data_IF_149168595991
#
_entry.id   IF_149168595991
#
_cell.length_a   1.000
_cell.length_b   1.000
_cell.length_c   1.000
_cell.angle_alpha   90.00
_cell.angle_beta   90.00
_cell.angle_gamma   90.00
#
_symmetry.space_group_name_H-M   'P 1'
#
loop_
_entity.id
_entity.type
_entity.pdbx_description
1 polymer ?
#
# COMPACT_ATOMS: atom_id res chain seq x y z
N UNK A 1 5.52 11.76 -8.46
CA UNK A 1 5.36 12.11 -7.36
C UNK A 1 4.94 13.09 -6.74
N UNK A 2 5.78 14.25 -6.69
CA UNK A 2 5.28 15.77 -6.42
C UNK A 2 3.89 16.21 -7.31
N UNK A 3 3.76 16.10 -7.98
CA UNK A 3 2.70 16.30 -9.34
C UNK A 3 1.34 15.42 -8.12
N UNK A 4 1.34 14.38 -7.95
CA UNK A 4 0.35 13.63 -7.73
C UNK A 4 0.04 13.84 -6.03
N UNK A 5 1.00 13.86 -5.60
CA UNK A 5 0.87 14.95 -3.93
C UNK A 5 0.34 15.86 -3.93
N UNK A 6 0.84 17.00 -4.91
CA UNK A 6 -0.20 18.45 -4.84
C UNK A 6 -1.22 18.06 -5.64
N UNK A 7 -1.84 17.07 -6.32
CA UNK A 7 -3.35 16.60 -6.74
C UNK A 7 -4.24 16.34 -4.95
N UNK A 8 -3.34 15.96 -4.07
CA UNK A 8 -4.02 15.08 -3.20
C UNK A 8 -4.25 15.34 -2.34
N UNK A 9 -3.09 16.56 -1.74
CA UNK A 9 -3.33 17.51 -0.62
C UNK A 9 -3.30 19.13 -1.53
N UNK A 10 -4.08 19.56 -1.59
CA UNK A 10 -4.30 20.74 -2.12
C UNK A 10 -3.81 21.90 -1.31
N UNK A 11 -3.14 21.80 -0.02
CA UNK A 11 -2.45 22.50 0.76
C UNK A 11 -0.48 22.25 0.66
N UNK A 12 -0.28 21.39 0.07
CA UNK A 12 1.14 20.96 -0.59
C UNK A 12 1.70 22.05 -1.75
N UNK A 13 3.06 21.96 -1.07
CA UNK A 13 3.20 22.61 -1.89
C UNK A 13 4.63 22.37 -2.37
N UNK A 14 5.01 21.66 -3.04
CA UNK A 14 6.21 20.60 -3.39
C UNK A 14 7.58 21.15 -3.48
N UNK A 15 7.77 22.89 -3.39
CA UNK A 15 8.97 23.87 -3.84
C UNK A 15 9.18 24.51 -2.02
N UNK A 16 8.34 24.65 -0.97
CA UNK A 16 8.82 24.34 0.09
C UNK A 16 9.26 23.25 0.70
N UNK A 17 11.19 24.11 1.34
CA UNK A 17 11.70 23.01 1.91
C UNK A 17 11.14 22.58 3.05
N UNK A 18 10.04 23.08 4.01
CA UNK A 18 9.88 22.87 5.67
C UNK A 18 8.99 21.71 5.10
N UNK A 19 8.50 21.16 4.04
CA UNK A 19 8.05 19.92 4.01
C UNK A 19 8.35 19.06 3.80
N UNK A 20 10.01 18.79 3.50
CA UNK A 20 10.42 17.38 3.52
C UNK A 20 11.01 17.27 5.01
N UNK A 21 10.75 18.13 6.39
CA UNK A 21 11.58 17.41 7.81
C UNK A 21 10.18 16.70 8.37
N UNK A 22 10.27 15.89 8.86
CA UNK A 22 9.67 14.66 9.40
C UNK A 22 8.76 15.13 10.29
N UNK A 23 8.65 16.50 10.28
CA UNK A 23 7.49 17.32 11.62
C UNK A 23 6.65 17.90 10.82
N UNK A 24 7.09 18.29 9.41
CA UNK A 24 6.28 19.61 8.89
C UNK A 24 5.45 18.76 7.74
N UNK A 25 5.28 17.54 7.68
CA UNK A 25 4.67 17.15 6.16
C UNK A 25 3.69 16.75 6.15
N UNK A 26 2.50 16.75 5.87
CA UNK A 26 1.40 17.30 6.21
C UNK A 26 0.46 15.37 5.92
N UNK A 27 1.44 14.55 6.04
CA UNK A 27 1.31 12.78 5.43
C UNK A 27 2.43 11.98 6.24
N UNK A 28 1.19 10.74 6.06
CA UNK A 28 1.92 9.42 6.50
C UNK A 28 2.27 8.75 6.04
N UNK A 29 3.21 7.62 5.62
CA UNK A 29 3.33 6.47 5.01
C UNK A 29 2.45 4.98 6.03
N UNK A 30 1.09 4.83 5.75
CA UNK A 30 0.79 4.07 6.67
C UNK A 30 0.75 2.49 5.64
N UNK A 31 0.43 1.91 6.81
CA UNK A 31 0.41 -0.38 6.47
C UNK A 31 -0.96 -0.38 6.11
N UNK A 32 -1.73 -0.72 5.29
CA UNK A 32 -2.78 -0.95 4.38
C UNK A 32 -3.55 -2.35 5.56
N UNK A 33 -2.29 -3.18 5.45
CA UNK A 33 -2.69 -4.39 6.82
C UNK A 33 -1.86 -3.62 8.04
N UNK A 34 -2.25 -3.70 8.57
CA UNK A 34 -1.73 -3.29 10.12
C UNK A 34 0.02 -3.85 10.34
N UNK A 35 0.90 -3.14 10.68
CA UNK A 35 2.13 -3.69 11.16
C UNK A 35 2.14 -4.48 12.65
N UNK A 36 1.55 -4.42 12.88
CA UNK A 36 0.90 -4.68 14.36
C UNK A 36 0.34 -6.39 13.99
N UNK A 37 -0.16 -7.00 12.92
CA UNK A 37 -0.86 -7.62 12.30
C UNK A 37 0.34 -9.09 12.18
N UNK A 38 0.97 -8.64 11.74
CA UNK A 38 2.49 -9.41 11.22
C UNK A 38 3.92 -9.07 11.98
N UNK A 39 3.98 -8.51 12.70
CA UNK A 39 5.10 -8.12 13.53
C UNK A 39 5.44 -9.43 14.69
N UNK A 40 4.67 -10.27 14.92
CA UNK A 40 4.88 -11.01 16.24
C UNK A 40 5.99 -11.72 16.06
N UNK A 41 6.76 -12.05 17.71
CA UNK A 41 7.81 -12.79 17.71
C UNK A 41 7.61 -14.35 17.33
N UNK A 42 6.70 -14.87 16.93
CA UNK A 42 6.29 -16.31 16.36
C UNK A 42 6.53 -16.57 14.87
N UNK A 43 7.70 -16.97 14.62
CA UNK A 43 7.99 -17.24 12.93
C UNK A 43 7.48 -18.46 12.46
N UNK A 44 6.04 -18.18 11.89
CA UNK A 44 5.05 -19.40 11.13
C UNK A 44 5.64 -19.28 9.52
N UNK A 45 6.01 -19.71 8.72
CA UNK A 45 6.55 -20.19 7.46
C UNK A 45 5.27 -18.64 6.68
N UNK A 46 4.42 -18.68 7.28
CA UNK A 46 2.98 -17.75 6.30
C UNK A 46 3.16 -16.29 6.67
N UNK A 47 3.30 -16.66 8.41
CA UNK A 47 4.09 -14.71 8.88
C UNK A 47 5.60 -14.24 8.52
N UNK A 48 6.46 -15.13 8.09
CA UNK A 48 7.21 -14.48 6.90
C UNK A 48 6.59 -13.91 5.81
N UNK A 49 6.29 -14.65 5.43
CA UNK A 49 5.71 -14.06 3.74
C UNK A 49 4.56 -13.05 3.98
N UNK A 50 3.97 -12.86 4.79
CA UNK A 50 2.83 -11.34 5.20
C UNK A 50 4.11 -10.14 5.33
N UNK A 51 5.13 -10.95 6.40
CA UNK A 51 6.13 -9.60 6.77
C UNK A 51 6.92 -9.51 5.20
N UNK A 52 7.59 -10.51 4.78
CA UNK A 52 8.02 -9.88 3.60
C UNK A 52 7.21 -9.04 3.01
N UNK A 53 5.93 -9.19 2.52
CA UNK A 53 4.93 -8.35 1.76
C UNK A 53 4.31 -7.07 2.35
N UNK A 54 4.26 -7.12 3.59
CA UNK A 54 3.61 -5.94 4.31
C UNK A 54 4.26 -5.03 4.55
N UNK A 55 5.82 -5.09 4.78
CA UNK A 55 6.74 -4.17 4.43
C UNK A 55 6.75 -3.55 2.59
N UNK A 56 6.22 -3.96 1.60
CA UNK A 56 7.00 -3.50 0.71
C UNK A 56 5.21 -2.22 0.28
N UNK A 57 6.05 -1.61 -0.71
CA UNK A 57 4.83 -0.54 -0.87
C UNK A 57 3.87 -0.63 -1.62
N UNK A 58 3.31 -2.11 -2.05
CA UNK A 58 2.59 -2.94 -2.45
C UNK A 58 1.28 -2.72 -1.14
N UNK A 59 1.58 -2.93 0.07
CA UNK A 59 1.11 -2.67 1.40
C UNK A 59 1.24 -1.43 2.19
N UNK A 60 1.59 -0.28 1.56
CA UNK A 60 1.46 1.46 2.22
C UNK A 60 1.02 2.09 1.16
N UNK A 61 0.25 2.87 1.83
CA UNK A 61 -0.47 4.20 1.32
C UNK A 61 0.05 5.38 2.15
N UNK A 62 -0.73 6.30 1.73
CA UNK A 62 -0.50 7.76 1.78
C UNK A 62 -1.93 8.48 2.16
N UNK A 63 -1.46 8.89 4.21
CA UNK A 63 -2.72 9.48 4.55
C UNK A 63 -2.15 10.50 5.08
N UNK A 64 -3.41 11.27 5.51
CA UNK A 64 -3.25 12.48 6.23
C UNK A 64 -2.80 12.05 8.17
N UNK A 65 -2.05 13.08 8.30
CA UNK A 65 -1.67 12.74 10.02
C UNK A 65 -2.76 12.41 10.46
N UNK A 66 -3.92 13.28 10.57
CA UNK A 66 -4.90 13.26 11.69
C UNK A 66 -5.88 11.50 11.41
N UNK A 67 -5.86 11.08 9.56
CA UNK A 67 -6.52 10.12 9.40
C UNK A 67 -5.95 8.95 9.83
N UNK A 68 -4.27 8.91 9.81
CA UNK A 68 -3.56 7.61 10.26
C UNK A 68 -3.57 7.35 11.51
N UNK A 69 -3.63 8.84 12.58
CA UNK A 69 -3.97 8.71 13.83
C UNK A 69 -5.26 7.41 14.43
N UNK A 70 -6.03 8.63 13.85
CA UNK A 70 -7.30 8.17 14.04
C UNK A 70 -7.66 6.75 14.23
N UNK A 71 -6.92 5.55 12.47
CA UNK A 71 -7.20 4.40 12.48
C UNK A 71 -6.40 3.49 13.43
N UNK A 72 -5.12 3.96 13.72
CA UNK A 72 -4.75 3.14 14.94
C UNK A 72 -4.15 1.66 13.77
N UNK A 73 -4.44 0.79 14.43
CA UNK A 73 -4.55 -0.72 14.42
C UNK A 73 -5.95 -1.44 13.37
N UNK A 74 -6.98 -0.29 13.46
CA UNK A 74 -7.95 -1.02 12.26
C UNK A 74 -7.58 -1.32 11.17
N UNK A 75 -8.32 -2.35 10.28
CA UNK A 75 -8.20 -3.23 9.08
C UNK A 75 -8.68 -1.91 8.12
N UNK A 76 -7.87 -1.80 6.80
CA UNK A 76 -8.51 -0.91 5.85
C UNK A 76 -9.71 -0.92 4.86
N UNK A 77 -10.65 -2.00 6.04
CA UNK A 77 -12.20 -2.03 5.43
C UNK A 77 -12.61 -0.76 4.52
N UNK A 78 -13.41 -0.17 5.42
CA UNK A 78 -14.23 0.73 4.85
C UNK A 78 -13.59 2.41 4.59
N UNK A 79 -11.64 2.56 5.25
CA UNK A 79 -11.51 3.75 5.74
C UNK A 79 -10.19 4.21 4.82
N UNK A 80 -9.88 3.30 3.57
CA UNK A 80 -9.28 3.86 2.84
C UNK A 80 -9.67 4.94 1.81
N UNK A 81 -9.42 5.89 1.46
CA UNK A 81 -9.84 6.98 0.78
C UNK A 81 -9.76 6.43 -0.82
N UNK A 82 -11.17 6.19 -1.49
CA UNK A 82 -11.09 5.76 -2.74
C UNK A 82 -9.76 6.40 -3.52
N UNK A 83 -8.66 6.39 -3.55
CA UNK A 83 -8.51 7.07 -4.85
C UNK A 83 -7.08 6.26 -5.12
N UNK A 84 -6.62 5.70 -4.10
CA UNK A 84 -5.05 4.87 -4.55
C UNK A 84 -5.56 3.68 -4.41
N UNK A 85 -6.23 2.73 -4.30
CA UNK A 85 -6.14 1.26 -4.22
C UNK A 85 -7.27 1.08 -4.99
N UNK A 86 -8.17 1.74 -4.99
CA UNK A 86 -9.03 1.71 -6.18
C UNK A 86 -8.81 2.48 -7.20
N UNK A 87 -7.57 3.52 -7.75
CA UNK A 87 -6.84 3.49 -8.95
C UNK A 87 -5.86 2.96 -9.63
N UNK A 88 -5.36 1.76 -8.51
CA UNK A 88 -4.54 0.56 -9.15
C UNK A 88 -5.34 -0.41 -9.00
N UNK A 89 -6.34 -0.46 -8.55
CA UNK A 89 -7.17 -2.33 -8.76
C UNK A 89 -8.09 -2.29 -9.84
N UNK A 90 -9.00 -1.10 -9.79
CA UNK A 90 -10.12 -0.82 -10.81
C UNK A 90 -9.99 -0.47 -12.33
N UNK A 91 -9.18 -0.17 -12.62
CA UNK A 91 -8.80 0.50 -13.96
C UNK A 91 -9.06 -0.29 -15.41
N UNK A 92 -8.63 -1.80 -14.88
CA UNK A 92 -9.00 -2.55 -15.65
C UNK A 92 -10.28 -3.45 -15.04
N UNK A 93 -11.46 -2.93 -14.68
CA UNK A 93 -12.55 -3.92 -14.16
C UNK A 93 -12.24 -4.66 -13.10
N UNK A 94 -10.72 -4.89 -12.51
CA UNK A 94 -10.62 -6.04 -11.69
C UNK A 94 -11.02 -5.76 -10.29
N UNK A 95 -10.93 -7.25 -9.60
CA UNK A 95 -11.67 -7.23 -8.54
C UNK A 95 -11.48 -6.60 -7.47
N UNK A 96 -12.05 -6.02 -6.47
CA UNK A 96 -12.02 -5.14 -5.42
C UNK A 96 -10.67 -5.61 -4.61
N UNK A 97 -9.98 -5.50 -4.22
CA UNK A 97 -8.32 -6.35 -3.13
C UNK A 97 -8.85 -5.77 -1.67
N UNK A 98 -9.45 -4.63 -1.64
CA UNK A 98 -9.91 -4.04 -0.09
C UNK A 98 -10.14 -5.38 0.64
N UNK A 99 -10.93 -6.23 0.64
CA UNK A 99 -10.99 -7.58 1.11
C UNK A 99 -9.81 -8.25 1.90
N UNK A 100 -8.66 -8.48 1.05
CA UNK A 100 -7.65 -9.20 0.87
C UNK A 100 -6.37 -8.29 2.13
N UNK A 101 -6.55 -6.59 2.27
CA UNK A 101 -5.91 -6.61 3.17
C UNK A 101 -6.55 -6.50 5.08
N UNK A 102 -7.42 -7.21 4.90
CA UNK A 102 -8.06 -6.99 5.95
C UNK A 102 -7.83 -8.03 6.98
N UNK A 103 -6.91 -8.82 7.08
CA UNK A 103 -6.45 -9.59 7.88
C UNK A 103 -6.62 -9.68 9.10
N UNK A 104 -7.21 -10.52 9.84
CA UNK A 104 -6.78 -10.49 11.44
C UNK A 104 -5.25 -10.96 11.99
N UNK A 105 -5.27 -10.46 13.21
CA UNK A 105 -3.45 -11.02 13.54
C UNK A 105 -3.71 -12.56 14.07
N UNK A 106 -4.65 -13.22 13.87
CA UNK A 106 -4.47 -15.40 13.82
C UNK A 106 -4.48 -15.21 12.43
N UNK A 107 -4.89 -15.06 11.84
CA UNK A 107 -4.89 -15.36 9.93
C UNK A 107 -3.75 -15.15 9.54
N UNK A 108 -2.70 -14.66 10.52
CA UNK A 108 -1.43 -14.77 9.87
C UNK A 108 -0.82 -15.53 10.27
N UNK A 109 -1.46 -16.37 10.98
CA UNK A 109 -0.21 -17.60 11.67
C UNK A 109 -0.40 -19.10 10.71
N UNK A 110 -1.72 -18.98 9.75
CA UNK A 110 -2.16 -20.00 8.31
C UNK A 110 -1.92 -20.93 9.27
N UNK A 111 -2.73 -21.78 10.22
CA UNK A 111 -2.70 -23.03 10.72
C UNK A 111 -4.10 -23.57 10.30
N UNK A 112 -4.92 -23.09 9.94
CA UNK A 112 -6.41 -23.60 9.24
C UNK A 112 -6.00 -23.51 7.63
N UNK A 113 -6.67 -24.10 6.24
CA UNK A 113 -6.46 -23.68 5.39
C UNK A 113 -7.10 -22.50 5.11
N UNK A 114 -8.09 -22.41 5.59
CA UNK A 114 -8.45 -21.04 5.41
C UNK A 114 -8.27 -19.73 5.69
N UNK A 115 -7.10 -19.63 6.77
CA UNK A 115 -6.32 -18.54 7.05
C UNK A 115 -4.75 -18.31 5.93
N UNK A 116 -4.15 -19.50 5.48
CA UNK A 116 -3.62 -19.99 4.35
C UNK A 116 -4.02 -18.94 3.31
N UNK A 117 -5.56 -19.27 3.01
CA UNK A 117 -5.98 -18.98 1.51
C UNK A 117 -5.70 -17.71 1.25
N UNK A 118 -6.57 -16.66 2.97
CA UNK A 118 -6.58 -15.47 3.12
C UNK A 118 -4.69 -14.78 2.96
N UNK A 119 -3.94 -15.31 3.45
CA UNK A 119 -2.71 -15.00 3.75
C UNK A 119 -2.13 -14.83 2.04
N UNK A 120 -2.26 -16.14 1.17
CA UNK A 120 -2.39 -15.75 -0.22
C UNK A 120 -3.12 -14.95 -0.80
N UNK A 121 -3.81 -14.88 -0.35
CA UNK A 121 -4.86 -13.84 -0.99
C UNK A 121 -4.26 -12.20 -0.92
N UNK A 122 -3.93 -11.89 0.18
CA UNK A 122 -2.56 -10.90 0.58
C UNK A 122 -1.96 -10.23 -0.33
N UNK A 123 -1.42 -11.43 0.26
CA UNK A 123 0.10 -11.97 -1.48
C UNK A 123 0.04 -11.34 -2.36
N UNK A 124 -1.05 -11.79 -3.44
CA UNK A 124 -1.77 -11.61 -4.33
C UNK A 124 -2.04 -10.17 -4.64
N UNK A 125 -2.66 -9.96 -3.38
CA UNK A 125 -3.15 -8.36 -3.73
C UNK A 125 -1.92 -7.65 -3.41
N UNK A 126 -1.19 -7.50 -2.58
CA UNK A 126 -0.28 -6.49 -2.27
C UNK A 126 0.34 -6.53 -3.91
N UNK A 127 1.12 -7.58 -4.15
CA UNK A 127 1.74 -7.80 -5.31
C UNK A 127 0.94 -7.52 -6.78
N UNK A 128 -0.37 -7.26 -6.53
CA UNK A 128 -1.01 -6.87 -7.50
C UNK A 128 -0.66 -5.56 -7.72
N UNK A 129 -1.22 -4.59 -6.46
CA UNK A 129 -1.08 -3.15 -6.00
C UNK A 129 0.30 -2.07 -6.78
N UNK A 130 1.44 -3.30 -6.22
CA UNK A 130 2.78 -2.86 -6.51
C UNK A 130 2.98 -3.16 -7.86
N UNK A 131 2.37 -3.91 -9.00
CA UNK A 131 2.99 -4.12 -10.21
C UNK A 131 2.34 -3.11 -10.99
N UNK A 132 0.86 -2.78 -10.61
CA UNK A 132 0.13 -1.62 -10.67
C UNK A 132 0.87 -0.11 -10.84
N UNK A 133 1.56 0.13 -9.34
CA UNK A 133 2.15 0.98 -9.34
C UNK A 133 3.56 1.17 -9.80
N UNK A 134 4.18 0.24 -9.83
CA UNK A 134 5.44 0.48 -11.09
C UNK A 134 4.87 0.82 -12.94
N UNK A 135 3.75 0.10 -13.09
CA UNK A 135 3.35 0.28 -14.47
C UNK A 135 2.83 1.52 -14.70
N UNK A 136 2.03 2.11 -13.55
CA UNK A 136 1.42 3.75 -13.77
C UNK A 136 3.35 4.58 -13.97
N UNK A 137 3.82 4.07 -12.78
CA UNK A 137 5.37 5.11 -12.70
C UNK A 137 6.19 4.92 -14.62
N UNK A 138 6.30 3.73 -14.57
CA UNK A 138 6.81 3.53 -15.89
C UNK A 138 6.03 4.34 -17.22
N UNK A 139 4.34 4.72 -17.03
CA UNK A 139 3.76 4.89 -18.27
C UNK A 139 3.99 6.77 -17.74
N UNK A 140 4.10 7.05 -16.37
CA UNK A 140 4.38 8.48 -16.40
C UNK A 140 6.13 8.77 -16.69
N UNK A 141 6.48 8.51 -16.00
CA UNK A 141 7.95 8.57 -16.62
C UNK A 141 8.22 8.35 -18.52
N UNK A 142 7.70 8.28 -19.06
CA UNK A 142 7.79 7.87 -20.61
C UNK A 142 9.21 7.44 -20.76
N UNK A 143 9.09 6.20 -20.11
CA UNK A 143 10.89 5.43 -20.31
C UNK A 143 10.70 4.78 -21.44
N UNK A 144 9.84 4.25 -22.32
CA UNK A 144 9.88 3.59 -23.36
C UNK A 144 10.45 3.94 -24.73
N UNK A 145 10.23 4.83 -25.46
CA UNK A 145 11.06 5.79 -25.96
C UNK A 145 12.64 5.86 -25.72
N UNK A 146 13.47 5.69 -24.33
CA UNK A 146 14.39 5.65 -23.78
C UNK A 146 15.06 4.47 -24.27
N UNK A 147 14.41 3.62 -24.13
CA UNK A 147 14.74 2.12 -24.15
C UNK A 147 15.02 1.46 -25.92
N UNK A 148 14.40 2.15 -26.66
CA UNK A 148 14.14 2.21 -27.88
C UNK A 148 15.38 2.69 -28.39
N UNK A 149 15.97 3.59 -28.37
CA UNK A 149 17.23 4.04 -28.40
C UNK A 149 18.67 3.76 -28.18
N UNK A 150 18.58 2.57 -27.84
CA UNK A 150 19.52 1.95 -27.49
C UNK A 150 19.84 0.58 -28.08
N UNK A 151 18.93 -0.01 -28.89
CA UNK A 151 18.79 -0.54 -30.09
C UNK A 151 19.37 0.20 -31.39
#
# INVERSE_FOLDING_TARGET
QRAWMAQRFGDYDPHASGFWDEHNRPWDFDHILPQSHFTKKRNTEYMKVCQQWGYTIGNLHILRFEENRARQDQPATDSIPDSYVELACLRDGSKDLRPAFSLEKDDVRGRSDEERDRVLGFVCAARTRLLRMYQDWYEALDIEPMLQRNN
#
